data_IF_656495288728
#
_entry.id   IF_656495288728
#
_cell.length_a   1.000
_cell.length_b   1.000
_cell.length_c   1.000
_cell.angle_alpha   90.00
_cell.angle_beta   90.00
_cell.angle_gamma   90.00
#
_symmetry.space_group_name_H-M   'P 1'
#
loop_
_entity.id
_entity.type
_entity.pdbx_description
1 polymer ?
#
# COMPACT_ATOMS: atom_id res chain seq x y z
N UNK A 1 11.88 8.40 0.34
CA UNK A 1 11.49 8.38 1.88
C UNK A 1 12.22 7.32 2.48
N UNK A 2 12.87 8.09 3.63
CA UNK A 2 13.07 7.28 4.55
C UNK A 2 12.00 7.26 5.33
N UNK A 3 10.97 5.80 5.52
CA UNK A 3 10.51 5.39 6.41
C UNK A 3 10.85 4.79 7.56
N UNK A 4 11.06 5.85 9.03
CA UNK A 4 11.38 5.86 9.97
C UNK A 4 10.12 4.88 10.96
N UNK A 5 8.65 5.31 10.34
CA UNK A 5 7.62 4.98 11.16
C UNK A 5 7.55 4.06 12.20
N UNK A 6 8.31 2.83 11.39
CA UNK A 6 8.18 1.20 12.31
C UNK A 6 9.86 0.89 13.48
N UNK A 7 10.30 2.03 13.15
CA UNK A 7 11.76 1.95 13.58
C UNK A 7 11.93 1.46 14.88
N UNK A 8 12.30 0.72 15.36
CA UNK A 8 12.38 0.38 17.38
C UNK A 8 10.72 0.56 17.28
N UNK A 9 9.72 -0.25 16.69
CA UNK A 9 8.49 0.10 17.40
C UNK A 9 7.98 -1.83 17.56
N UNK A 10 8.45 -2.21 16.53
CA UNK A 10 8.09 -3.67 16.57
C UNK A 10 9.51 -4.31 15.75
N UNK A 11 9.87 -5.74 16.49
CA UNK A 11 10.53 -6.22 15.97
C UNK A 11 9.64 -7.43 14.92
N UNK A 12 10.55 -8.46 14.26
CA UNK A 12 10.31 -9.46 13.12
C UNK A 12 9.10 -10.37 13.51
N UNK A 13 9.14 -11.06 14.53
CA UNK A 13 9.19 -12.18 15.34
C UNK A 13 7.74 -11.33 15.78
N UNK A 14 7.49 -10.21 16.71
CA UNK A 14 5.88 -9.20 16.58
C UNK A 14 5.23 -9.51 15.67
N UNK A 15 5.52 -8.48 14.40
CA UNK A 15 4.46 -8.55 13.15
C UNK A 15 4.20 -9.21 12.44
N UNK A 16 4.66 -10.36 12.79
CA UNK A 16 4.57 -11.98 11.92
C UNK A 16 3.81 -12.76 12.94
N UNK A 17 3.51 -12.33 13.90
CA UNK A 17 2.51 -12.21 15.08
C UNK A 17 1.02 -11.65 14.82
N UNK A 18 1.03 -10.37 14.61
CA UNK A 18 -0.31 -9.52 14.28
C UNK A 18 -1.32 -10.07 13.33
N UNK A 19 -2.23 -10.00 13.44
CA UNK A 19 -3.62 -10.07 12.61
C UNK A 19 -3.03 -9.65 11.39
N UNK A 20 -3.63 -10.08 10.52
CA UNK A 20 -2.90 -9.90 8.49
C UNK A 20 -3.78 -8.44 8.39
N UNK A 21 -5.19 -8.28 9.27
CA UNK A 21 -6.25 -7.24 8.81
C UNK A 21 -5.83 -6.29 9.52
N UNK A 22 -4.69 -6.19 10.83
CA UNK A 22 -4.41 -4.92 11.46
C UNK A 22 -3.25 -4.83 10.39
N UNK A 23 -2.14 -5.01 9.87
CA UNK A 23 -1.61 -5.21 8.86
C UNK A 23 -1.97 -4.31 7.71
N UNK A 24 -3.17 -4.92 7.11
CA UNK A 24 -3.64 -4.66 6.11
C UNK A 24 -4.32 -2.89 6.53
N UNK A 25 -4.46 -2.84 7.51
CA UNK A 25 -5.02 -1.29 7.80
C UNK A 25 -3.71 -0.37 7.99
N UNK A 26 -2.57 -0.55 8.16
CA UNK A 26 -1.49 0.19 7.40
C UNK A 26 -1.28 0.03 6.24
N UNK A 27 -1.01 -1.27 5.67
CA UNK A 27 -0.91 -1.33 4.40
C UNK A 27 -1.31 -0.47 3.54
N UNK A 28 -2.82 -0.24 4.15
CA UNK A 28 -3.84 0.69 3.25
C UNK A 28 -3.30 2.31 3.21
N UNK A 29 -3.01 2.66 4.35
CA UNK A 29 -2.21 3.79 4.40
C UNK A 29 -1.23 3.98 3.47
N UNK A 30 -0.01 3.09 3.83
CA UNK A 30 1.13 3.20 2.86
C UNK A 30 1.02 3.42 1.21
N UNK A 31 0.12 2.75 1.01
CA UNK A 31 -0.35 2.20 -0.62
C UNK A 31 -1.10 3.48 -0.80
N UNK A 32 -1.79 4.03 -0.33
CA UNK A 32 -2.46 5.81 0.06
C UNK A 32 -1.43 6.84 -0.47
N UNK A 33 -0.61 7.19 0.03
CA UNK A 33 0.37 7.72 0.33
C UNK A 33 1.53 7.52 -0.95
N UNK A 34 1.55 6.50 -1.47
CA UNK A 34 2.64 5.62 -2.54
C UNK A 34 1.80 6.68 -3.49
N UNK A 35 0.51 5.70 -3.87
CA UNK A 35 -0.31 6.43 -4.99
C UNK A 35 -0.54 8.16 -5.11
N UNK A 36 -0.47 8.65 -4.22
CA UNK A 36 -0.92 10.32 -4.07
C UNK A 36 0.53 10.71 -4.74
N UNK A 37 1.85 10.37 -4.11
CA UNK A 37 2.94 10.79 -4.38
C UNK A 37 3.28 10.48 -5.78
N UNK A 38 3.08 9.00 -6.45
CA UNK A 38 3.33 8.94 -7.88
C UNK A 38 2.30 9.61 -8.77
N UNK A 39 1.16 10.30 -8.11
CA UNK A 39 0.05 10.74 -9.05
C UNK A 39 0.75 12.22 -9.39
N UNK A 40 0.73 12.70 -8.02
CA UNK A 40 1.38 14.89 -7.80
C UNK A 40 2.60 14.40 -8.37
N UNK A 41 3.38 13.44 -8.42
CA UNK A 41 4.80 13.97 -9.11
C UNK A 41 4.75 13.02 -10.90
N UNK A 42 3.75 12.71 -11.54
CA UNK A 42 3.47 12.36 -12.78
C UNK A 42 2.18 13.82 -13.56
N UNK A 43 1.85 14.24 -12.63
CA UNK A 43 0.53 15.30 -12.69
C UNK A 43 0.71 16.26 -12.28
N UNK A 44 2.09 17.07 -12.25
CA UNK A 44 1.99 18.63 -11.41
C UNK A 44 1.10 19.49 -11.66
N UNK A 45 0.28 19.63 -12.92
CA UNK A 45 -0.45 20.35 -13.30
C UNK A 45 -2.00 20.47 -13.07
N UNK A 46 -2.38 19.10 -12.55
CA UNK A 46 -3.77 18.88 -12.25
C UNK A 46 -4.18 19.68 -10.80
N UNK A 47 -5.16 20.11 -11.18
CA UNK A 47 -5.90 20.42 -9.68
C UNK A 47 -6.10 19.52 -8.82
N UNK A 48 -6.57 19.12 -7.47
CA UNK A 48 -6.28 18.44 -6.60
C UNK A 48 -7.77 17.45 -6.80
N UNK A 49 -8.64 18.17 -6.80
CA UNK A 49 -10.27 17.01 -7.30
C UNK A 49 -9.65 15.96 -8.40
N UNK A 50 -9.07 16.79 -9.81
CA UNK A 50 -8.60 15.14 -10.58
C UNK A 50 -7.57 14.44 -10.33
N UNK A 51 -6.80 15.09 -9.36
CA UNK A 51 -5.60 14.20 -8.15
C UNK A 51 -6.41 12.80 -7.77
N UNK A 52 -7.88 13.62 -6.71
CA UNK A 52 -8.38 12.85 -6.09
C UNK A 52 -8.87 11.62 -6.89
N UNK A 53 -10.15 12.25 -7.89
CA UNK A 53 -10.38 11.17 -8.83
C UNK A 53 -9.90 9.88 -9.35
N UNK A 54 -8.04 10.11 -10.11
CA UNK A 54 -7.53 9.25 -10.53
C UNK A 54 -6.77 8.79 -8.85
N UNK A 55 -6.96 9.21 -7.94
CA UNK A 55 -6.16 8.02 -6.88
C UNK A 55 -7.18 7.29 -6.23
N UNK A 56 -8.31 7.96 -6.10
CA UNK A 56 -9.33 6.68 -6.40
C UNK A 56 -9.63 5.20 -7.33
N UNK A 57 -9.21 5.72 -8.41
CA UNK A 57 -9.42 4.57 -9.24
C UNK A 57 -8.23 3.58 -8.84
N UNK A 58 -7.51 4.41 -8.26
CA UNK A 58 -6.10 2.84 -8.02
C UNK A 58 -5.97 2.50 -6.88
N UNK A 59 -6.53 2.80 -5.64
CA UNK A 59 -7.02 3.03 -4.14
C UNK A 59 -8.39 1.85 -4.08
N UNK A 60 -9.57 1.78 -4.96
CA UNK A 60 -10.37 0.97 -4.76
C UNK A 60 -10.44 -0.38 -4.25
N UNK A 61 -11.16 -1.21 -3.69
CA UNK A 61 -10.52 -2.47 -3.36
C UNK A 61 -10.22 -3.50 -4.74
N UNK A 62 -11.47 -3.03 -6.14
CA UNK A 62 -11.37 -3.62 -6.97
C UNK A 62 -10.18 -3.54 -7.82
N UNK A 63 -9.53 -2.01 -7.86
CA UNK A 63 -8.44 -2.30 -8.58
C UNK A 63 -7.66 -2.63 -7.63
N UNK A 64 -7.01 -3.14 -6.33
CA UNK A 64 -6.43 -3.36 -5.42
C UNK A 64 -6.49 -4.85 -5.85
N UNK A 65 -7.44 -5.61 -5.74
CA UNK A 65 -7.66 -6.80 -5.98
C UNK A 65 -6.95 -7.08 -7.70
N UNK A 66 -7.24 -6.41 -8.80
CA UNK A 66 -6.73 -6.81 -10.01
C UNK A 66 -4.94 -6.46 -10.03
N UNK A 67 -4.60 -5.48 -8.89
CA UNK A 67 -3.49 -5.33 -9.34
C UNK A 67 -2.87 -6.63 -8.58
N UNK A 68 -3.09 -7.01 -7.19
CA UNK A 68 -2.54 -8.45 -6.63
C UNK A 68 -2.34 -9.32 -7.06
N UNK A 69 -3.52 -10.15 -8.19
CA UNK A 69 -3.30 -10.97 -8.99
C UNK A 69 -2.81 -10.96 -10.14
N UNK A 70 -2.15 -9.69 -10.50
CA UNK A 70 -0.69 -9.34 -11.36
C UNK A 70 0.78 -9.77 -10.72
N UNK A 71 0.68 -9.50 -9.02
CA UNK A 71 1.66 -9.67 -8.54
C UNK A 71 1.93 -10.71 -7.87
N UNK A 72 0.94 -11.51 -7.35
CA UNK A 72 0.61 -12.82 -6.60
C UNK A 72 1.59 -13.99 -6.97
N UNK A 73 2.42 -14.08 -8.04
CA UNK A 73 3.18 -15.25 -8.21
C UNK A 73 4.89 -14.54 -8.27
N UNK A 74 4.75 -13.50 -8.10
CA UNK A 74 5.73 -12.52 -7.60
C UNK A 74 5.99 -12.54 -5.94
N UNK A 75 5.32 -13.21 -5.09
CA UNK A 75 5.90 -12.83 -4.01
C UNK A 75 6.41 -14.34 -3.60
N UNK A 76 7.03 -13.72 -2.57
CA UNK A 76 7.81 -14.75 -1.44
C UNK A 76 7.11 -15.68 -0.67
N UNK A 77 7.31 -17.00 0.46
CA UNK A 77 6.94 -17.85 0.79
C UNK A 77 5.79 -17.07 2.09
N UNK A 78 6.24 -16.39 3.10
CA UNK A 78 6.20 -15.41 4.13
C UNK A 78 5.17 -14.62 3.79
N UNK A 79 5.58 -13.63 2.40
CA UNK A 79 4.19 -12.75 2.41
C UNK A 79 3.05 -13.33 1.65
N UNK A 80 3.02 -14.27 1.06
CA UNK A 80 1.60 -15.14 0.71
C UNK A 80 0.93 -15.67 2.41
N UNK A 81 1.74 -15.87 3.01
CA UNK A 81 1.03 -16.75 4.14
C UNK A 81 0.33 -15.49 4.92
N UNK A 82 0.94 -14.13 4.32
CA UNK A 82 -0.24 -13.34 4.97
C UNK A 82 -1.60 -12.98 4.44
N UNK A 83 -1.35 -13.10 3.03
CA UNK A 83 -2.12 -12.90 1.76
C UNK A 83 -3.45 -14.19 1.82
#
# INVERSE_FOLDING_TARGET
MNFQLLKGKFTLEEIKQLNPLVLALIGDAVYEVFIRTYLVEKNRGLNVHKVHVKTVSYVKAKAQSEYMKIIIDDLEDDEMAIF
#
